data_IF_251790231769
#
_entry.id   IF_251790231769
#
_cell.length_a   1.000
_cell.length_b   1.000
_cell.length_c   1.000
_cell.angle_alpha   90.00
_cell.angle_beta   90.00
_cell.angle_gamma   90.00
#
_symmetry.space_group_name_H-M   'P 1'
#
loop_
_entity.id
_entity.type
_entity.pdbx_description
1 polymer ?
#
# COMPACT_ATOMS: atom_id res chain seq x y z
N UNK A 1 -6.40 -9.29 29.83
CA UNK A 1 -6.74 -9.58 29.24
C UNK A 1 -6.48 -9.75 27.87
N UNK A 2 -5.91 -10.33 26.77
CA UNK A 2 -5.62 -11.05 25.90
C UNK A 2 -6.32 -9.32 24.43
N UNK A 3 -5.95 -8.75 24.05
CA UNK A 3 -6.43 -7.71 23.32
C UNK A 3 -7.57 -8.13 22.35
N UNK A 4 -8.48 -7.20 22.30
CA UNK A 4 -10.01 -7.30 21.21
C UNK A 4 -9.23 -7.92 19.77
N UNK A 5 -9.61 -9.08 19.28
CA UNK A 5 -9.18 -9.14 17.57
C UNK A 5 -9.52 -7.60 16.16
N UNK A 6 -8.72 -7.64 16.15
CA UNK A 6 -8.76 -6.68 14.75
C UNK A 6 -9.64 -7.32 13.66
N UNK A 7 -10.78 -6.54 13.54
CA UNK A 7 -12.06 -6.59 12.83
C UNK A 7 -12.56 -5.50 11.71
N UNK A 8 -12.90 -6.03 10.57
CA UNK A 8 -13.12 -5.09 9.39
C UNK A 8 -12.83 -3.49 9.41
N UNK A 9 -11.33 -3.44 8.86
CA UNK A 9 -10.37 -2.67 9.03
C UNK A 9 -9.52 -2.76 7.81
N UNK A 10 -9.38 -1.64 7.12
CA UNK A 10 -8.57 -1.57 6.15
C UNK A 10 -7.52 -0.93 6.39
N UNK A 11 -6.07 -1.56 5.96
CA UNK A 11 -4.65 -0.87 6.11
C UNK A 11 -4.74 -0.20 4.76
N UNK A 12 -4.00 1.02 4.75
CA UNK A 12 -3.55 1.55 3.24
C UNK A 12 -2.25 1.76 3.86
N UNK A 13 -1.54 1.02 2.76
CA UNK A 13 0.19 1.35 3.42
C UNK A 13 0.91 2.04 1.87
N UNK A 14 1.23 3.48 1.87
CA UNK A 14 1.60 3.82 0.77
C UNK A 14 2.80 4.57 1.14
N UNK A 15 3.56 4.29 0.14
CA UNK A 15 4.97 4.69 -0.29
C UNK A 15 6.13 4.41 -0.81
N UNK A 16 7.18 4.93 -1.39
CA UNK A 16 8.11 4.61 -2.63
C UNK A 16 8.76 3.32 -2.65
N UNK A 17 8.58 2.96 -4.43
CA UNK A 17 9.26 1.59 -4.26
C UNK A 17 10.37 1.68 -3.43
N UNK A 18 10.54 0.53 -3.13
CA UNK A 18 11.69 -0.10 -1.78
C UNK A 18 11.56 0.24 -0.62
N UNK A 19 10.44 0.84 -0.13
CA UNK A 19 9.88 0.98 1.42
C UNK A 19 9.57 -0.54 2.11
N UNK A 20 9.35 -1.77 1.18
CA UNK A 20 9.59 -2.53 1.90
C UNK A 20 7.82 -3.08 1.71
N UNK A 21 6.78 -2.14 1.09
CA UNK A 21 5.24 -2.21 1.68
C UNK A 21 4.95 -3.88 1.65
N UNK A 22 4.92 -4.58 0.69
CA UNK A 22 4.42 -5.83 0.10
C UNK A 22 4.88 -6.65 1.62
N UNK A 23 6.19 -6.58 2.07
CA UNK A 23 7.00 -7.40 2.72
C UNK A 23 5.98 -7.14 4.29
N UNK A 24 5.99 -6.14 4.61
CA UNK A 24 5.35 -5.15 5.70
C UNK A 24 4.16 -5.83 5.74
N UNK A 25 3.17 -5.23 4.52
CA UNK A 25 1.65 -5.95 4.15
C UNK A 25 1.64 -7.62 4.68
N UNK A 26 2.47 -8.53 4.33
CA UNK A 26 2.38 -10.08 4.61
C UNK A 26 2.63 -9.99 6.15
N UNK A 27 3.94 -9.57 6.76
CA UNK A 27 3.81 -9.35 8.22
C UNK A 27 2.45 -9.07 9.13
N UNK A 28 1.96 -7.60 9.08
CA UNK A 28 0.86 -7.28 9.23
C UNK A 28 -0.74 -7.92 9.18
N UNK A 29 -0.42 -8.47 8.12
CA UNK A 29 -1.94 -9.49 7.37
C UNK A 29 -1.77 -10.91 8.46
N UNK A 30 -0.45 -11.36 8.86
CA UNK A 30 -0.79 -12.68 9.45
C UNK A 30 -1.12 -12.11 11.03
N UNK A 31 -0.67 -11.08 11.79
CA UNK A 31 -0.95 -10.55 12.70
C UNK A 31 -2.50 -9.78 13.09
N UNK A 32 -3.08 -9.70 12.22
CA UNK A 32 -4.38 -9.17 11.99
C UNK A 32 -5.83 -9.90 10.90
N UNK A 33 -4.95 -11.27 10.64
CA UNK A 33 -5.57 -11.76 9.88
C UNK A 33 -6.49 -10.94 8.84
N UNK A 34 -5.38 -10.52 7.73
CA UNK A 34 -5.94 -9.94 6.66
C UNK A 34 -5.58 -10.48 5.56
N UNK A 35 -6.64 -9.83 4.53
CA UNK A 35 -5.80 -9.97 3.10
C UNK A 35 -5.39 -9.12 2.50
N UNK A 36 -3.97 -9.89 1.93
CA UNK A 36 -2.94 -8.38 1.29
C UNK A 36 -3.95 -8.10 -0.27
N UNK A 37 -4.16 -7.14 -0.44
CA UNK A 37 -4.21 -6.31 -1.65
C UNK A 37 -3.29 -5.57 -2.57
N UNK A 38 -1.88 -6.64 -2.84
CA UNK A 38 -0.96 -6.11 -3.52
C UNK A 38 -1.28 -5.03 -4.77
N UNK A 39 -0.46 -4.15 -4.16
CA UNK A 39 -1.01 -3.02 -6.17
C UNK A 39 -0.36 -3.75 -7.52
N UNK A 40 0.81 -5.01 -6.97
CA UNK A 40 0.75 -5.33 -8.01
C UNK A 40 -0.06 -6.81 -8.85
N UNK A 41 -1.14 -7.23 -8.04
CA UNK A 41 -2.58 -7.93 -8.18
C UNK A 41 -3.11 -7.15 -9.29
N UNK A 42 -3.12 -5.60 -8.54
CA UNK A 42 -3.97 -5.10 -10.05
C UNK A 42 -3.13 -4.75 -11.11
N UNK A 43 -2.32 -4.36 -10.93
CA UNK A 43 -1.15 -3.95 -12.50
C UNK A 43 -0.40 -5.08 -13.22
N UNK A 44 -0.67 -6.30 -12.80
CA UNK A 44 0.77 -7.13 -13.35
C UNK A 44 -0.60 -7.97 -14.07
N UNK A 45 -2.22 -8.23 -14.44
CA UNK A 45 -3.08 -8.49 -15.65
C UNK A 45 -2.86 -7.60 -16.81
N UNK A 46 -2.59 -6.56 -17.13
CA UNK A 46 -2.56 -5.58 -17.57
C UNK A 46 -0.77 -5.67 -17.95
N UNK A 47 0.21 -5.76 -17.17
CA UNK A 47 1.74 -5.43 -17.36
C UNK A 47 2.41 -7.01 -17.72
N UNK A 48 1.74 -8.08 -17.59
CA UNK A 48 2.04 -9.59 -17.80
C UNK A 48 1.69 -9.09 -19.63
N UNK A 49 0.81 -8.91 -20.17
CA UNK A 49 0.03 -8.88 -21.65
C UNK A 49 0.97 -7.29 -22.40
N UNK A 50 1.39 -7.23 -22.20
CA UNK A 50 2.38 -6.01 -22.59
C UNK A 50 4.02 -5.60 -22.37
N UNK A 51 4.38 -6.74 -21.55
CA UNK A 51 5.86 -6.53 -21.29
C UNK A 51 6.36 -5.71 -20.93
N UNK A 52 6.41 -4.89 -20.36
CA UNK A 52 6.96 -3.35 -20.01
C UNK A 52 8.67 -3.44 -19.79
N UNK A 53 9.22 -3.10 -20.33
CA UNK A 53 10.75 -2.84 -20.15
C UNK A 53 11.25 -2.82 -18.84
N UNK A 54 10.28 -1.83 -17.80
CA UNK A 54 10.47 -1.18 -16.80
C UNK A 54 11.61 -0.03 -16.78
N UNK A 55 11.12 0.60 -17.57
CA UNK A 55 12.28 2.68 -18.07
C UNK A 55 11.53 3.18 -18.24
N UNK A 56 10.67 2.72 -19.56
CA UNK A 56 9.85 3.79 -20.54
C UNK A 56 8.55 4.24 -19.89
N UNK A 57 8.05 5.25 -19.86
CA UNK A 57 7.01 5.96 -19.56
C UNK A 57 5.82 4.68 -20.24
N UNK A 58 4.66 4.25 -19.35
CA UNK A 58 3.77 3.80 -20.14
C UNK A 58 2.40 4.79 -20.48
N UNK A 59 2.30 3.98 -21.78
CA UNK A 59 1.32 5.15 -22.28
C UNK A 59 -0.30 5.10 -21.54
N UNK A 60 -1.31 6.12 -21.48
CA UNK A 60 -1.98 6.36 -20.50
C UNK A 60 -2.99 5.36 -20.88
N UNK A 61 -3.61 5.14 -22.09
CA UNK A 61 -4.29 3.40 -21.87
C UNK A 61 -3.80 2.25 -21.43
N UNK A 62 -2.75 2.11 -21.36
CA UNK A 62 -2.68 1.26 -19.85
C UNK A 62 -2.61 1.43 -18.29
N UNK A 63 -3.33 2.69 -18.03
CA UNK A 63 -3.15 2.61 -16.81
C UNK A 63 -4.98 2.92 -17.13
N UNK A 64 -5.60 3.42 -17.80
CA UNK A 64 -6.59 3.01 -18.13
C UNK A 64 -7.42 1.53 -17.53
N UNK A 65 -6.72 0.52 -18.12
CA UNK A 65 -6.51 -0.69 -18.10
C UNK A 65 -6.99 -0.93 -16.79
N UNK A 66 -5.90 -0.36 -16.35
CA UNK A 66 -5.09 -0.88 -14.99
C UNK A 66 -6.35 -0.05 -13.97
N UNK A 67 -6.79 0.80 -14.20
CA UNK A 67 -8.54 1.15 -13.48
C UNK A 67 -9.02 0.39 -13.28
N UNK A 68 -9.83 -0.11 -14.41
CA UNK A 68 -10.58 -1.07 -14.42
C UNK A 68 -10.43 -2.41 -13.41
N UNK A 69 -9.36 -3.01 -13.68
CA UNK A 69 -9.27 -3.78 -12.58
C UNK A 69 -9.36 -3.23 -11.06
N UNK A 70 -8.80 -2.49 -10.90
CA UNK A 70 -8.89 -1.49 -9.71
C UNK A 70 -10.09 -1.70 -9.11
N UNK A 71 -11.31 -1.06 -10.20
CA UNK A 71 -12.59 -1.04 -10.08
C UNK A 71 -13.21 -2.36 -9.63
N UNK A 72 -13.18 -3.56 -10.27
CA UNK A 72 -13.70 -4.85 -10.21
C UNK A 72 -13.00 -5.02 -8.90
N UNK A 73 -11.57 -5.09 -8.18
CA UNK A 73 -11.37 -5.52 -7.59
C UNK A 73 -12.06 -4.47 -6.23
N UNK A 74 -12.19 -3.30 -6.13
CA UNK A 74 -12.73 -2.73 -4.76
C UNK A 74 -14.56 -3.01 -5.19
N UNK A 75 -15.25 -3.10 -5.95
CA UNK A 75 -16.41 -3.86 -6.23
C UNK A 75 -16.65 -5.35 -5.40
N UNK A 76 -15.91 -5.86 -5.61
CA UNK A 76 -15.60 -7.17 -5.32
C UNK A 76 -15.57 -7.28 -3.68
N UNK A 77 -14.52 -6.31 -2.95
CA UNK A 77 -14.33 -6.37 -1.61
C UNK A 77 -15.99 -5.57 -1.25
N UNK A 78 -16.04 -4.63 -1.82
CA UNK A 78 -17.75 -3.88 -1.07
C UNK A 78 -18.74 -4.88 -1.29
N UNK A 79 -18.68 -5.75 -2.28
CA UNK A 79 -20.13 -6.93 -2.07
C UNK A 79 -20.09 -8.21 -1.77
N UNK A 80 -18.95 -8.61 -2.03
CA UNK A 80 -18.53 -10.16 -2.22
C UNK A 80 -17.84 -10.37 -0.52
N UNK A 81 -17.15 -9.68 -0.37
CA UNK A 81 -15.67 -10.25 0.59
C UNK A 81 -16.68 -10.45 1.87
N UNK A 82 -16.45 -11.16 2.87
CA UNK A 82 -16.71 -11.73 4.27
C UNK A 82 -17.02 -10.74 4.83
N UNK A 83 -17.83 -10.04 5.60
CA UNK A 83 -18.28 -9.25 6.91
C UNK A 83 -17.00 -9.62 7.51
N UNK A 84 -17.12 -8.67 7.76
CA UNK A 84 -15.62 -7.86 9.48
C UNK A 84 -14.73 -8.58 8.74
N UNK A 85 -13.95 -8.98 7.60
CA UNK A 85 -12.97 -9.22 7.02
C UNK A 85 -11.95 -7.69 7.02
N UNK A 86 -10.47 -7.99 7.27
CA UNK A 86 -9.23 -7.14 6.67
C UNK A 86 -8.52 -7.09 6.02
N UNK A 87 -8.31 -6.23 5.45
CA UNK A 87 -7.70 -5.75 4.35
C UNK A 87 -6.09 -4.96 3.95
N UNK A 88 -4.99 -5.42 4.08
CA UNK A 88 -4.07 -4.38 3.73
C UNK A 88 -3.84 -4.36 2.40
N UNK A 89 -3.88 -2.62 1.98
CA UNK A 89 -3.67 -2.51 0.68
C UNK A 89 -1.84 -2.33 0.54
N UNK A 90 -1.27 -2.47 -0.58
CA UNK A 90 -0.14 -1.26 -0.72
C UNK A 90 -0.12 -0.55 -1.95
N UNK A 91 0.41 0.92 -2.20
CA UNK A 91 0.61 1.84 -2.57
C UNK A 91 1.79 2.49 -3.08
N UNK A 92 2.35 2.80 -4.26
CA UNK A 92 3.06 3.59 -4.53
C UNK A 92 2.44 4.95 -5.13
N UNK A 93 2.65 5.58 -4.21
CA UNK A 93 1.43 6.84 -4.05
C UNK A 93 2.20 8.46 -4.35
N UNK A 94 2.18 9.06 -4.78
CA UNK A 94 2.29 10.82 -4.72
C UNK A 94 1.49 11.19 -4.33
N UNK A 95 2.37 12.62 -3.50
CA UNK A 95 1.42 13.61 -3.02
C UNK A 95 1.33 14.82 -4.47
N UNK A 96 0.31 15.18 -5.26
CA UNK A 96 0.26 15.65 -6.35
C UNK A 96 -0.44 15.52 -7.49
N UNK A 97 -0.32 13.76 -7.14
CA UNK A 97 -1.07 12.93 -8.65
C UNK A 97 -2.38 13.00 -8.37
N UNK A 98 -3.20 13.76 -9.66
CA UNK A 98 -4.38 12.88 -9.43
C UNK A 98 -4.71 11.49 -9.37
N UNK A 99 -4.32 10.58 -10.16
CA UNK A 99 -4.38 9.14 -10.76
C UNK A 99 -3.87 8.52 -9.09
N UNK A 100 -3.31 8.84 -8.30
CA UNK A 100 -2.82 8.18 -6.79
C UNK A 100 -3.97 8.81 -5.75
N UNK A 101 -4.10 9.99 -6.15
CA UNK A 101 -5.19 10.34 -5.09
C UNK A 101 -6.79 9.62 -5.32
N UNK A 102 -6.72 9.39 -6.25
CA UNK A 102 -8.55 8.73 -7.08
C UNK A 102 -8.41 7.18 -6.32
N UNK A 103 -6.92 6.66 -6.30
CA UNK A 103 -7.03 5.10 -6.39
C UNK A 103 -6.92 5.56 -4.52
N UNK A 104 -6.50 6.33 -3.76
CA UNK A 104 -6.81 6.11 -2.23
C UNK A 104 -8.27 6.73 -2.18
N UNK A 105 -9.02 7.48 -2.37
CA UNK A 105 -10.44 7.97 -2.68
C UNK A 105 -11.05 6.54 -2.73
N UNK A 106 -11.27 5.82 -3.69
CA UNK A 106 -11.78 4.63 -4.43
C UNK A 106 -11.83 3.48 -2.76
N UNK A 107 -10.62 3.43 -1.94
CA UNK A 107 -10.15 2.74 -1.18
C UNK A 107 -11.06 3.22 0.18
N UNK A 108 -11.08 4.51 0.58
CA UNK A 108 -11.76 5.00 1.34
C UNK A 108 -13.37 4.73 1.18
N UNK A 109 -14.06 5.17 0.28
CA UNK A 109 -15.04 4.58 -0.58
C UNK A 109 -15.36 2.96 -0.19
N UNK A 110 -14.81 2.62 -0.16
CA UNK A 110 -15.00 0.60 -0.04
C UNK A 110 -14.85 0.76 1.08
N UNK A 111 -14.27 1.37 1.80
CA UNK A 111 -14.27 0.75 3.47
C UNK A 111 -15.51 1.53 4.25
N UNK A 112 -15.85 2.65 3.34
CA UNK A 112 -17.17 3.39 4.05
C UNK A 112 -18.27 2.35 3.64
N UNK A 113 -18.17 2.08 2.38
CA UNK A 113 -19.60 1.07 1.74
C UNK A 113 -19.69 -0.14 2.95
N UNK A 114 -18.59 -0.54 3.45
CA UNK A 114 -18.46 -2.12 4.08
C UNK A 114 -18.47 -1.37 5.73
N UNK A 115 -18.58 -0.01 5.82
CA UNK A 115 -18.38 0.38 7.22
C UNK A 115 -17.37 0.19 8.35
N UNK A 116 -15.97 -0.07 7.45
CA UNK A 116 -14.60 -0.52 7.66
C UNK A 116 -13.86 0.51 8.40
N UNK A 117 -13.32 0.60 9.39
CA UNK A 117 -11.99 1.38 9.90
C UNK A 117 -11.33 1.23 8.70
N UNK A 118 -10.90 2.49 8.63
CA UNK A 118 -9.54 2.91 7.19
C UNK A 118 -8.55 3.70 8.65
N UNK A 119 -7.10 3.17 7.94
CA UNK A 119 -6.09 3.12 9.01
C UNK A 119 -4.96 3.11 7.77
N UNK A 120 -4.80 4.50 7.36
CA UNK A 120 -3.94 4.88 6.75
C UNK A 120 -2.13 4.87 7.18
N UNK A 121 -1.42 4.40 6.52
CA UNK A 121 -0.09 4.26 6.64
C UNK A 121 1.17 4.20 5.79
N UNK A 122 1.69 6.01 6.11
CA UNK A 122 2.91 6.52 4.97
C UNK A 122 4.29 6.16 5.42
N UNK A 123 4.77 5.10 4.58
CA UNK A 123 6.14 4.41 5.00
C UNK A 123 7.04 5.54 4.04
N UNK A 124 7.55 5.95 5.27
CA UNK A 124 9.05 6.86 4.53
C UNK A 124 10.25 6.01 4.88
N UNK A 125 11.60 6.51 3.87
CA UNK A 125 12.46 5.98 4.24
C UNK A 125 13.42 6.60 3.20
N UNK A 126 14.84 6.62 3.75
CA UNK A 126 15.87 7.25 3.22
C UNK A 126 16.37 6.67 1.59
N UNK A 127 16.77 7.77 1.04
CA UNK A 127 17.02 7.39 -0.54
C UNK A 127 18.13 6.27 -0.68
N UNK A 128 19.25 6.48 -0.03
CA UNK A 128 20.15 5.13 0.11
C UNK A 128 19.32 3.94 0.43
N UNK A 129 18.65 4.30 1.14
CA UNK A 129 18.27 2.35 2.19
C UNK A 129 17.29 1.92 0.69
N UNK A 130 16.44 2.47 -0.07
CA UNK A 130 15.57 2.53 -1.30
C UNK A 130 16.62 2.11 -2.06
N UNK A 131 17.74 2.56 -2.30
CA UNK A 131 18.30 2.08 -3.66
C UNK A 131 18.65 1.28 -3.23
N UNK A 132 19.30 0.39 -2.14
CA UNK A 132 19.45 -0.74 -1.90
C UNK A 132 18.75 -1.49 -1.73
N UNK A 133 17.55 -1.71 -1.25
CA UNK A 133 16.75 -2.71 -1.51
C UNK A 133 15.93 -2.79 -2.53
N UNK A 134 16.31 -1.89 -3.59
CA UNK A 134 15.53 -1.84 -5.27
C UNK A 134 16.61 -3.08 -6.26
N UNK A 135 17.72 -3.07 -5.42
CA UNK A 135 18.47 -4.15 -6.09
C UNK A 135 18.62 -5.45 -5.60
N UNK A 136 17.33 -5.48 -4.88
CA UNK A 136 16.88 -7.10 -4.76
C UNK A 136 16.97 -7.64 -5.57
N UNK A 137 17.66 -9.15 -5.69
CA UNK A 137 16.92 -9.96 -6.22
C UNK A 137 15.18 -10.00 -6.08
N UNK A 138 15.08 -10.92 -7.31
CA UNK A 138 13.63 -11.27 -7.72
C UNK A 138 12.60 -10.21 -7.83
N UNK A 139 12.95 -8.96 -8.20
CA UNK A 139 12.16 -7.68 -8.27
C UNK A 139 11.81 -7.79 -9.76
N UNK A 140 12.03 -7.43 -10.70
CA UNK A 140 12.09 -7.89 -12.07
C UNK A 140 11.01 -8.69 -12.55
N UNK A 141 11.48 -10.03 -11.66
CA UNK A 141 9.99 -10.84 -12.61
C UNK A 141 8.84 -10.46 -11.82
N UNK A 142 8.51 -9.27 -11.03
CA UNK A 142 6.90 -9.13 -10.45
C UNK A 142 6.82 -7.85 -11.08
N UNK A 143 7.57 -7.26 -12.15
CA UNK A 143 7.49 -5.73 -13.27
C UNK A 143 7.60 -4.99 -12.22
N UNK A 144 8.59 -4.98 -10.94
CA UNK A 144 8.80 -3.59 -10.24
C UNK A 144 9.95 -2.84 -10.53
N UNK A 145 10.14 -1.79 -10.17
CA UNK A 145 10.98 -0.50 -10.77
C UNK A 145 12.30 -1.37 -10.09
N UNK A 146 13.11 -1.72 -10.76
CA UNK A 146 14.93 -1.54 -10.43
C UNK A 146 15.53 -1.13 -10.62
N UNK A 147 15.66 0.99 -10.87
CA UNK A 147 15.82 1.77 -11.41
C UNK A 147 16.36 2.39 -9.47
N UNK A 148 17.63 2.29 -9.38
CA UNK A 148 18.42 2.39 -7.81
C UNK A 148 18.06 4.24 -7.95
N UNK A 149 18.80 4.70 -9.10
CA UNK A 149 18.73 5.92 -9.33
C UNK A 149 17.91 6.82 -9.44
N UNK A 150 16.84 6.33 -9.75
CA UNK A 150 15.18 6.66 -9.75
C UNK A 150 15.19 7.07 -8.42
N UNK A 151 14.66 5.60 -7.21
CA UNK A 151 14.41 5.90 -6.04
C UNK A 151 14.93 6.37 -5.18
N UNK A 152 16.53 6.92 -5.35
CA UNK A 152 17.02 7.76 -4.45
C UNK A 152 16.62 9.13 -4.32
N UNK A 153 16.77 9.17 -5.75
CA UNK A 153 16.84 11.17 -5.98
C UNK A 153 15.04 11.11 -5.89
N UNK A 154 14.09 10.13 -6.05
CA UNK A 154 12.51 10.05 -5.66
C UNK A 154 12.44 11.55 -4.45
N UNK A 155 13.03 10.47 -3.11
CA UNK A 155 13.50 10.47 -1.72
C UNK A 155 13.15 12.55 -1.98
N UNK A 156 14.42 13.03 -2.53
CA UNK A 156 14.43 14.73 -2.88
C UNK A 156 14.07 15.46 -3.56
N UNK A 157 12.82 14.97 -4.53
CA UNK A 157 12.24 15.63 -5.55
C UNK A 157 10.28 15.37 -5.49
N UNK A 158 10.39 13.97 -4.75
CA UNK A 158 8.72 13.88 -5.22
C UNK A 158 8.27 13.97 -2.98
N UNK A 159 6.74 13.71 -2.66
CA UNK A 159 6.61 13.50 -1.26
C UNK A 159 5.51 12.32 -1.40
N UNK A 160 5.57 11.75 -0.57
CA UNK A 160 5.18 10.24 -0.66
C UNK A 160 3.32 11.06 -0.22
N UNK A 161 2.70 10.66 -1.18
CA UNK A 161 0.90 11.08 -0.60
C UNK A 161 0.76 11.13 1.07
N UNK A 162 0.23 11.93 1.07
CA UNK A 162 -0.67 11.91 2.11
C UNK A 162 -2.03 11.54 2.17
N UNK A 163 -2.89 11.06 3.20
CA UNK A 163 -3.96 10.67 3.08
C UNK A 163 -5.03 11.58 4.05
N UNK A 164 -4.25 12.66 4.61
CA UNK A 164 -4.72 14.02 5.25
C UNK A 164 -5.92 13.40 6.11
N UNK A 165 -6.18 12.44 6.62
CA UNK A 165 -6.74 11.56 8.19
C UNK A 165 -6.27 11.47 9.20
N UNK A 166 -6.82 12.18 10.52
CA UNK A 166 -6.64 12.42 11.66
C UNK A 166 -5.80 10.91 12.08
N UNK A 167 -6.42 9.34 11.72
CA UNK A 167 -5.64 8.19 11.62
C UNK A 167 -4.91 7.63 10.77
N UNK A 168 -4.16 8.87 10.24
CA UNK A 168 -3.06 8.98 9.79
C UNK A 168 -1.35 8.70 10.68
N UNK A 169 -0.73 7.51 10.30
CA UNK A 169 0.46 7.00 11.03
C UNK A 169 1.62 7.03 9.90
N UNK A 170 2.36 8.16 10.24
CA UNK A 170 3.56 7.99 9.39
C UNK A 170 4.67 7.48 9.68
N UNK A 171 5.29 6.64 9.28
CA UNK A 171 6.31 5.90 10.09
C UNK A 171 7.76 5.22 9.05
N UNK A 172 8.64 5.72 9.73
CA UNK A 172 10.02 5.70 9.01
C UNK A 172 10.67 4.30 8.92
N UNK A 173 10.49 3.66 8.21
CA UNK A 173 11.02 2.24 7.52
C UNK A 173 12.33 1.81 7.29
N UNK A 174 13.77 2.91 7.81
CA UNK A 174 14.83 2.92 7.21
C UNK A 174 15.37 1.87 7.87
N UNK A 175 15.23 2.05 9.17
CA UNK A 175 16.25 0.99 10.05
C UNK A 175 15.05 0.06 10.42
N UNK A 176 13.83 0.05 10.46
CA UNK A 176 13.01 -1.53 10.66
C UNK A 176 12.78 -2.33 10.39
N UNK A 177 13.00 -3.38 10.50
CA UNK A 177 12.51 -5.11 9.95
C UNK A 177 10.97 -5.01 9.71
N UNK A 178 10.83 -5.97 8.88
CA UNK A 178 9.04 -5.70 8.26
C UNK A 178 8.17 -6.15 9.66
N UNK A 179 8.56 -7.08 10.56
CA UNK A 179 7.91 -7.51 11.52
C UNK A 179 7.85 -6.19 13.02
N UNK A 180 8.55 -5.48 12.93
CA UNK A 180 8.58 -4.34 14.21
C UNK A 180 7.90 -3.19 13.38
N UNK A 181 7.83 -3.06 11.75
CA UNK A 181 7.39 -2.27 11.15
C UNK A 181 5.62 -2.65 11.64
N UNK A 182 4.94 -3.90 10.98
CA UNK A 182 3.89 -4.61 11.68
C UNK A 182 3.73 -4.51 12.85
N UNK A 183 4.35 -4.67 13.94
CA UNK A 183 4.28 -4.39 15.36
C UNK A 183 3.82 -3.15 15.63
N UNK A 184 4.32 -1.87 14.67
CA UNK A 184 4.36 -0.87 15.54
C UNK A 184 2.69 -0.30 14.42
N UNK A 185 2.52 -0.55 13.20
CA UNK A 185 0.80 -0.37 12.90
C UNK A 185 0.18 -0.79 13.81
N UNK A 186 0.13 -2.24 13.90
CA UNK A 186 -0.85 -2.96 15.24
C UNK A 186 -0.67 -2.32 16.42
N UNK A 187 -0.01 -2.15 17.01
CA UNK A 187 0.01 -0.91 17.93
C UNK A 187 -0.76 0.60 17.94
N UNK A 188 -0.80 0.92 17.19
CA UNK A 188 -1.16 2.52 16.30
C UNK A 188 -2.77 1.77 15.65
N UNK A 189 -3.02 0.75 15.56
CA UNK A 189 -4.80 -0.04 15.19
C UNK A 189 -5.31 -0.29 16.70
N UNK A 190 -4.59 -0.66 17.35
CA UNK A 190 -5.15 -0.91 18.92
C UNK A 190 -5.36 0.50 19.94
N UNK A 191 -4.08 1.44 19.46
CA UNK A 191 -4.43 2.55 20.52
C UNK A 191 -5.66 3.35 19.99
N UNK A 192 -6.15 3.30 18.90
CA UNK A 192 -6.92 4.20 18.73
C UNK A 192 -8.47 3.83 18.72
N UNK A 193 -8.49 2.32 18.93
CA UNK A 193 -9.84 1.85 19.04
C UNK A 193 -9.82 1.73 20.66
N UNK A 194 -8.94 2.07 21.38
CA UNK A 194 -9.07 2.63 23.03
C UNK A 194 -9.56 4.13 23.28
N UNK A 195 -8.93 4.92 22.45
CA UNK A 195 -9.70 6.43 22.11
C UNK A 195 -11.05 6.63 21.70
N UNK A 196 -11.47 5.85 21.06
CA UNK A 196 -13.08 5.80 20.09
C UNK A 196 -13.75 5.30 21.37
N UNK A 197 -13.63 4.50 22.06
CA UNK A 197 -14.78 3.95 23.50
C UNK A 197 -15.05 5.23 24.40
#
# INVERSE_FOLDING_TARGET
>A
MPDAPVRNTFVYLVGFAGTGKRTIALALAREIDAIVVDNHWINNPIFGLIDPDGKSPLPDAVWTQVWRVHEAVMETIATLARPGRNFVFTHDGIEGEPYDRDKFEAIRETAARRGARLVPVRLICEGEELARRIRSPGRAEMFKSTNADHARNRVGRDIVLDPRTPDTLTLDVTRLSPGRSAAAIVAHIRGAQRRGR
#
